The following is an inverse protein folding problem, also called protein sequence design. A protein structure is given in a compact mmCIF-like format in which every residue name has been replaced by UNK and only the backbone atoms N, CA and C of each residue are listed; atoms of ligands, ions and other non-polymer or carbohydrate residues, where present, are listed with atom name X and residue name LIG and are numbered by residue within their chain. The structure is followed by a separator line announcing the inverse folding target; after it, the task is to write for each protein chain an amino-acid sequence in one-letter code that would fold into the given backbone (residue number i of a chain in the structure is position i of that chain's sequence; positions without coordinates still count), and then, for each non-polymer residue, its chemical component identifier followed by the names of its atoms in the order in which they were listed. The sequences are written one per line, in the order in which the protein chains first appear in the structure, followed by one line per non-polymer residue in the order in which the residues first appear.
data_IF_311280383413
#
_entry.id   IF_311280383413
#
_cell.length_a   1.000
_cell.length_b   1.000
_cell.length_c   1.000
_cell.angle_alpha   90.00
_cell.angle_beta   90.00
_cell.angle_gamma   90.00
#
_symmetry.space_group_name_H-M   'P 1'
#
loop_
_entity.id
_entity.type
_entity.pdbx_description
1 polymer ?
#
# COMPACT_ATOMS: atom_id res chain seq x y z
N UNK A 1 -52.72 -44.61 -31.11
CA UNK A 1 -51.88 -43.77 -31.84
C UNK A 1 -51.31 -42.92 -31.03
N UNK A 2 -51.91 -42.11 -30.18
CA UNK A 2 -51.72 -41.27 -29.63
C UNK A 2 -50.56 -41.74 -27.93
N UNK A 3 -50.57 -42.59 -27.24
CA UNK A 3 -49.81 -43.25 -26.96
C UNK A 3 -48.58 -43.43 -26.90
N UNK A 4 -48.49 -44.32 -28.17
CA UNK A 4 -47.07 -44.77 -29.19
C UNK A 4 -46.32 -43.53 -29.57
N UNK A 5 -47.27 -42.32 -29.93
CA UNK A 5 -46.39 -40.59 -29.99
C UNK A 5 -45.91 -40.41 -28.76
N UNK A 6 -46.81 -40.26 -27.79
CA UNK A 6 -46.23 -40.03 -26.25
C UNK A 6 -44.63 -40.81 -25.76
N UNK A 7 -44.77 -41.86 -26.26
CA UNK A 7 -43.58 -42.64 -25.81
C UNK A 7 -42.53 -42.08 -26.57
N UNK A 8 -42.47 -41.86 -27.92
CA UNK A 8 -41.53 -41.94 -28.70
C UNK A 8 -41.00 -40.20 -28.30
N UNK A 9 -41.94 -39.27 -28.15
CA UNK A 9 -41.90 -37.87 -27.49
C UNK A 9 -40.93 -38.23 -26.33
N UNK A 10 -41.26 -38.77 -24.85
CA UNK A 10 -40.61 -38.72 -24.36
C UNK A 10 -39.39 -39.66 -24.29
N UNK A 11 -38.92 -40.52 -25.03
CA UNK A 11 -37.76 -41.20 -25.48
C UNK A 11 -36.83 -39.86 -25.69
N UNK A 12 -37.11 -38.89 -26.68
CA UNK A 12 -36.67 -37.91 -27.46
C UNK A 12 -36.28 -36.85 -26.47
N UNK A 13 -37.38 -36.73 -25.61
CA UNK A 13 -37.19 -35.66 -24.45
C UNK A 13 -35.44 -36.08 -23.51
N UNK A 14 -35.86 -37.87 -22.90
CA UNK A 14 -35.16 -38.35 -21.93
C UNK A 14 -33.12 -38.14 -22.55
N UNK A 15 -33.31 -38.75 -23.98
CA UNK A 15 -31.81 -38.66 -25.11
C UNK A 15 -31.20 -36.77 -24.95
N UNK A 16 -32.08 -36.07 -25.20
CA UNK A 16 -32.22 -34.63 -24.87
C UNK A 16 -31.34 -34.19 -23.91
N UNK A 17 -32.15 -34.68 -22.89
CA UNK A 17 -32.14 -34.02 -21.69
C UNK A 17 -30.14 -34.36 -20.86
N UNK A 18 -29.94 -35.87 -21.39
CA UNK A 18 -28.64 -36.71 -21.11
C UNK A 18 -27.81 -35.92 -22.06
N UNK A 19 -28.00 -35.60 -22.83
CA UNK A 19 -26.98 -34.97 -23.86
C UNK A 19 -26.96 -33.76 -23.16
N UNK A 20 -27.61 -32.71 -22.85
CA UNK A 20 -27.60 -31.71 -22.14
C UNK A 20 -26.64 -31.66 -20.79
N UNK A 21 -26.71 -32.45 -20.28
CA UNK A 21 -26.32 -33.05 -18.80
C UNK A 21 -24.96 -33.11 -18.96
N UNK A 22 -24.35 -34.10 -19.72
CA UNK A 22 -23.25 -34.77 -19.88
C UNK A 22 -22.06 -33.89 -21.22
N UNK A 23 -23.19 -32.86 -21.86
CA UNK A 23 -22.01 -31.81 -22.69
C UNK A 23 -22.11 -30.58 -22.08
N UNK A 24 -23.07 -29.92 -22.07
CA UNK A 24 -23.58 -28.85 -21.42
C UNK A 24 -23.27 -28.79 -20.11
N UNK A 25 -23.55 -29.30 -19.48
CA UNK A 25 -23.52 -29.33 -17.29
C UNK A 25 -22.00 -29.75 -16.93
N UNK A 26 -22.01 -30.40 -17.69
CA UNK A 26 -20.52 -31.20 -16.82
C UNK A 26 -18.91 -29.98 -17.33
N UNK A 27 -19.18 -29.69 -18.80
CA UNK A 27 -18.14 -28.27 -18.97
C UNK A 27 -18.53 -27.22 -18.28
N UNK A 28 -19.51 -26.69 -17.80
CA UNK A 28 -19.91 -25.62 -17.26
C UNK A 28 -19.52 -26.00 -15.97
N UNK A 29 -19.55 -27.16 -15.30
CA UNK A 29 -18.87 -27.21 -13.86
C UNK A 29 -17.43 -27.47 -14.15
N UNK A 30 -16.76 -28.19 -14.82
CA UNK A 30 -15.61 -28.35 -14.93
C UNK A 30 -14.82 -26.53 -15.12
N UNK A 31 -15.29 -25.66 -15.93
CA UNK A 31 -15.20 -24.42 -15.98
C UNK A 31 -15.23 -23.71 -14.90
N UNK A 32 -16.50 -23.69 -14.19
CA UNK A 32 -16.42 -23.08 -13.07
C UNK A 32 -15.19 -23.41 -11.93
N UNK A 33 -15.22 -24.94 -11.84
CA UNK A 33 -14.11 -25.32 -10.79
C UNK A 33 -12.57 -24.77 -10.99
N UNK A 34 -12.24 -24.37 -12.52
CA UNK A 34 -11.38 -23.71 -13.01
C UNK A 34 -11.08 -22.51 -12.41
N UNK A 35 -12.03 -22.37 -12.99
CA UNK A 35 -12.26 -20.54 -12.55
C UNK A 35 -12.05 -20.20 -11.04
N UNK A 36 -12.25 -20.86 -10.17
CA UNK A 36 -11.81 -20.83 -8.65
C UNK A 36 -10.43 -21.01 -8.46
N UNK A 37 -9.65 -21.46 -9.05
CA UNK A 37 -8.08 -21.26 -9.18
C UNK A 37 -7.66 -19.36 -9.67
N UNK A 38 -8.29 -19.70 -10.97
CA UNK A 38 -7.76 -18.52 -11.60
C UNK A 38 -8.32 -17.23 -11.06
N UNK A 39 -9.31 -17.00 -10.03
CA UNK A 39 -9.80 -15.94 -9.30
C UNK A 39 -9.04 -15.88 -7.49
N UNK A 40 -8.61 -17.01 -7.43
CA UNK A 40 -7.74 -17.37 -6.08
C UNK A 40 -6.01 -16.76 -6.27
N UNK A 41 -5.77 -17.18 -7.65
CA UNK A 41 -4.20 -16.28 -7.79
C UNK A 41 -4.66 -14.95 -8.35
N UNK A 42 -5.82 -14.29 -8.77
CA UNK A 42 -5.95 -13.18 -9.81
C UNK A 42 -6.00 -11.97 -7.55
N UNK A 43 -6.68 -12.66 -6.77
CA UNK A 43 -6.81 -11.58 -6.13
C UNK A 43 -5.40 -11.65 -4.84
N UNK A 44 -4.70 -12.79 -4.70
CA UNK A 44 -3.81 -12.35 -4.29
C UNK A 44 -2.98 -11.47 -5.00
N UNK A 45 -2.46 -11.96 -6.42
CA UNK A 45 -1.80 -11.07 -7.32
C UNK A 45 -2.28 -9.23 -7.57
N UNK A 46 -3.17 -9.10 -6.93
CA UNK A 46 -4.26 -7.42 -7.30
C UNK A 46 -3.54 -7.11 -5.36
N UNK A 47 -4.10 -8.03 -4.74
CA UNK A 47 -3.41 -7.63 -3.39
C UNK A 47 -2.12 -7.18 -2.84
N UNK A 48 -1.20 -7.96 -3.66
CA UNK A 48 0.16 -8.01 -3.32
C UNK A 48 0.39 -6.32 -4.34
N UNK A 49 0.15 -6.11 -5.25
CA UNK A 49 -0.08 -5.10 -5.97
C UNK A 49 -0.23 -3.31 -5.75
N UNK A 50 -1.55 -4.00 -4.47
CA UNK A 50 -2.03 -2.56 -3.62
C UNK A 50 -0.81 -2.17 -2.58
N UNK A 51 -0.51 -3.52 -1.38
CA UNK A 51 0.45 -3.22 -1.21
C UNK A 51 1.89 -2.49 -0.86
N UNK A 52 1.97 -2.74 -2.33
CA UNK A 52 3.35 -2.35 -2.74
C UNK A 52 2.82 -0.77 -3.20
N UNK A 53 1.86 -0.47 -3.84
CA UNK A 53 1.73 0.61 -4.42
C UNK A 53 1.57 1.53 -3.12
N UNK A 54 0.72 1.28 -1.68
CA UNK A 54 0.68 1.36 -0.65
C UNK A 54 2.23 1.96 -0.15
N UNK A 55 3.13 1.13 0.17
CA UNK A 55 3.91 1.16 0.75
C UNK A 55 4.64 1.86 0.00
N UNK A 56 4.83 2.35 -1.40
CA UNK A 56 5.38 3.04 -2.71
C UNK A 56 5.10 4.58 -1.83
N UNK A 57 3.64 4.55 -2.25
CA UNK A 57 3.03 6.17 -1.88
C UNK A 57 3.49 6.78 -0.38
N UNK A 58 4.02 5.97 0.67
CA UNK A 58 4.22 6.13 1.97
C UNK A 58 5.73 6.71 1.83
N UNK A 59 6.36 5.98 1.46
CA UNK A 59 7.70 6.35 1.34
C UNK A 59 7.68 7.31 0.41
N UNK A 60 7.17 7.63 -0.51
CA UNK A 60 7.69 9.04 -0.97
C UNK A 60 6.42 10.36 -0.18
N UNK A 61 6.20 10.37 0.58
CA UNK A 61 5.86 10.93 1.76
C UNK A 61 6.87 11.34 3.01
N UNK A 62 7.82 10.29 2.64
CA UNK A 62 8.63 11.18 4.11
C UNK A 62 9.96 11.92 3.95
N UNK A 63 10.05 12.49 4.55
CA UNK A 63 11.00 13.55 4.56
C UNK A 63 12.89 13.59 3.72
N UNK A 64 12.74 14.03 2.54
CA UNK A 64 14.23 13.96 1.89
C UNK A 64 15.43 13.91 3.12
N UNK A 65 15.47 14.97 3.98
CA UNK A 65 16.03 15.02 4.90
C UNK A 65 15.48 15.47 6.30
N UNK A 66 16.54 15.23 7.13
CA UNK A 66 16.04 16.07 8.76
C UNK A 66 17.07 17.34 8.83
N UNK A 67 16.40 18.60 9.47
CA UNK A 67 17.19 19.70 10.09
C UNK A 67 16.72 20.11 11.28
N UNK A 68 17.36 19.93 11.84
CA UNK A 68 17.36 20.63 13.75
C UNK A 68 17.34 22.28 13.64
N UNK A 69 16.22 22.55 13.62
CA UNK A 69 15.84 24.02 14.23
C UNK A 69 16.39 24.04 16.14
N UNK A 70 16.92 25.29 16.16
CA UNK A 70 17.46 25.59 17.35
C UNK A 70 16.61 26.68 17.91
N UNK A 71 15.74 27.03 19.17
CA UNK A 71 14.83 27.69 19.86
C UNK A 71 15.73 28.14 20.64
N UNK A 72 15.72 29.51 21.42
CA UNK A 72 16.31 29.97 22.66
C UNK A 72 15.12 29.70 23.62
N UNK A 73 14.94 29.89 24.82
CA UNK A 73 14.03 29.36 25.91
C UNK A 73 12.94 30.79 26.10
N UNK A 74 13.55 31.69 24.64
CA UNK A 74 12.04 32.85 24.94
C UNK A 74 11.43 32.40 23.86
N UNK A 75 11.49 31.70 22.42
CA UNK A 75 10.89 30.66 21.62
C UNK A 75 11.61 31.38 20.44
N UNK A 76 12.53 32.73 20.19
CA UNK A 76 12.99 32.82 19.19
C UNK A 76 14.48 32.13 18.56
N UNK A 77 14.00 32.30 17.20
CA UNK A 77 15.27 30.94 16.97
C UNK A 77 16.60 30.86 16.89
N UNK A 78 17.34 30.67 17.15
CA UNK A 78 18.55 30.72 17.34
C UNK A 78 20.27 29.93 16.55
N UNK A 79 20.54 30.29 16.48
CA UNK A 79 22.17 30.07 15.14
C UNK A 79 23.08 29.87 16.39
N UNK A 80 23.35 28.31 16.62
CA UNK A 80 24.58 28.22 17.63
C UNK A 80 25.84 27.38 16.66
N UNK A 81 26.73 28.27 16.56
CA UNK A 81 27.81 28.48 15.54
C UNK A 81 28.29 27.10 16.27
N UNK A 82 28.90 26.75 14.56
CA UNK A 82 29.60 24.80 14.88
C UNK A 82 28.89 24.09 15.05
N UNK A 83 27.57 24.42 15.41
CA UNK A 83 26.32 22.91 14.73
C UNK A 83 25.77 22.16 13.59
N UNK A 84 25.97 21.49 13.84
CA UNK A 84 25.75 20.73 12.32
C UNK A 84 24.02 20.36 12.51
N UNK A 85 23.19 21.20 11.56
CA UNK A 85 21.66 21.13 11.78
C UNK A 85 21.42 20.49 10.43
N UNK A 86 21.93 20.12 9.45
CA UNK A 86 21.02 19.34 8.13
C UNK A 86 21.48 17.93 8.46
N UNK A 87 20.83 16.95 8.56
CA UNK A 87 21.20 15.49 8.54
C UNK A 87 20.14 14.58 7.21
N UNK A 88 20.81 13.81 6.84
CA UNK A 88 20.06 12.55 5.81
C UNK A 88 19.45 11.13 6.17
N UNK A 89 18.79 10.99 7.75
CA UNK A 89 18.95 10.27 8.34
C UNK A 89 18.24 10.87 9.72
N UNK A 90 16.94 10.64 9.66
CA UNK A 90 16.00 10.92 11.33
C UNK A 90 17.10 10.55 12.54
N UNK A 91 17.38 9.12 12.53
CA UNK A 91 17.91 8.57 13.61
C UNK A 91 19.40 9.45 13.94
N UNK A 92 20.27 10.11 12.63
CA UNK A 92 21.23 10.85 13.28
C UNK A 92 20.81 12.28 13.94
N UNK A 93 19.81 12.68 13.12
CA UNK A 93 19.06 14.37 13.34
C UNK A 93 19.12 13.77 15.05
N UNK A 94 18.09 12.78 15.16
CA UNK A 94 17.81 12.59 16.81
C UNK A 94 18.52 12.33 17.89
N UNK A 95 19.59 11.54 17.55
CA UNK A 95 20.73 11.03 18.35
C UNK A 95 21.66 12.58 18.82
N UNK A 96 22.00 13.55 17.28
CA UNK A 96 22.67 14.40 17.86
C UNK A 96 22.01 15.67 18.98
N UNK A 97 20.33 16.25 18.30
CA UNK A 97 19.66 16.54 18.95
C UNK A 97 19.46 16.26 20.69
N UNK A 98 19.55 15.15 20.26
CA UNK A 98 19.35 14.49 22.10
C UNK A 98 20.52 14.78 22.79
N UNK A 99 21.97 14.59 21.90
CA UNK A 99 22.97 15.19 22.33
C UNK A 99 23.43 16.36 23.25
N UNK A 100 23.13 17.30 22.23
CA UNK A 100 23.16 18.91 22.49
C UNK A 100 21.92 19.09 23.53
N UNK A 101 20.73 18.61 23.50
CA UNK A 101 19.59 19.16 24.60
C UNK A 101 20.06 18.57 25.88
N UNK A 102 21.02 17.31 25.96
CA UNK A 102 21.66 17.25 27.64
C UNK A 102 22.67 17.93 27.93
N UNK A 103 23.52 18.57 26.84
CA UNK A 103 24.47 19.82 27.00
C UNK A 103 23.95 21.03 27.77
N UNK A 104 22.55 21.54 26.92
CA UNK A 104 22.32 22.73 26.37
C UNK A 104 20.96 23.13 26.77
N UNK A 105 20.47 22.11 27.37
CA UNK A 105 18.47 21.92 27.12
C UNK A 105 17.81 23.51 28.47
N UNK A 106 19.09 23.99 28.87
CA UNK A 106 18.29 25.25 29.46
C UNK A 106 18.76 26.22 28.76
N UNK A 107 19.35 26.09 27.96
CA UNK A 107 19.51 27.37 27.23
C UNK A 107 18.80 27.36 25.91
N UNK A 108 18.50 26.20 25.08
CA UNK A 108 18.09 25.86 24.03
C UNK A 108 17.22 24.59 23.79
N UNK A 109 16.34 24.99 23.06
CA UNK A 109 15.30 23.53 22.43
C UNK A 109 15.45 22.97 20.96
N UNK A 110 16.02 21.70 20.51
CA UNK A 110 16.62 21.73 19.60
C UNK A 110 15.33 20.33 19.34
N UNK A 111 14.71 20.95 18.10
CA UNK A 111 13.69 20.69 17.05
C UNK A 111 13.84 19.74 15.94
N UNK A 112 13.50 18.95 15.61
CA UNK A 112 13.70 17.89 14.42
C UNK A 112 12.54 18.34 13.78
N UNK A 113 12.98 18.88 11.95
CA UNK A 113 12.23 18.88 11.12
C UNK A 113 12.13 18.22 9.96
N UNK A 114 11.71 17.36 9.47
CA UNK A 114 11.98 17.17 7.94
C UNK A 114 11.34 17.64 6.90
N UNK A 115 12.47 18.08 6.28
CA UNK A 115 12.14 18.87 4.84
C UNK A 115 12.40 18.53 3.90
N UNK A 116 11.14 18.64 2.86
CA UNK A 116 11.39 18.01 1.27
C UNK A 116 12.02 19.32 0.07
N UNK A 117 13.47 18.55 -0.14
CA UNK A 117 13.81 19.77 -1.26
C UNK A 117 13.17 20.46 -1.73
N UNK A 118 11.78 20.67 -2.19
CA UNK A 118 10.68 21.53 -2.87
C UNK A 118 10.44 22.03 -2.36
N UNK A 119 10.57 22.65 -0.92
CA UNK A 119 9.90 23.57 -0.59
C UNK A 119 10.96 24.95 0.09
N UNK A 120 12.13 25.06 -0.55
CA UNK A 120 13.30 25.37 0.24
C UNK A 120 13.74 26.66 -0.96
N UNK A 121 12.81 26.94 -2.45
CA UNK A 121 12.75 28.21 -2.95
C UNK A 121 11.36 29.04 -3.18
N UNK A 122 11.69 29.74 -1.75
CA UNK A 122 11.35 31.09 -1.57
C UNK A 122 11.73 31.67 -0.03
N UNK A 123 12.60 32.19 0.00
CA UNK A 123 12.91 33.33 1.16
C UNK A 123 14.31 34.07 0.80
N UNK A 124 14.31 34.75 -0.62
CA UNK A 124 15.09 35.87 -0.46
C UNK A 124 14.74 37.30 -0.05
#
# INVERSE_FOLDING_TARGET
MIEYVGLIVIRLLSLSSKWIEQYVINNVLEFVKSFEHVLMVLTVVAFFLIIIYMTMKQLKKLPKYYVIEIEDIYGNEAAVDGLRINFTTFTAAKSYAQFYTNLYGQQYKFRIVGRNRLLNYSIH
#
